data_IF_056018399800
#
_entry.id   IF_056018399800
#
_cell.length_a   1.000
_cell.length_b   1.000
_cell.length_c   1.000
_cell.angle_alpha   90.00
_cell.angle_beta   90.00
_cell.angle_gamma   90.00
#
_symmetry.space_group_name_H-M   'P 1'
#
loop_
_entity.id
_entity.type
_entity.pdbx_description
1 polymer ?
#
# COMPACT_ATOMS: atom_id res chain seq x y z
N UNK A 1 32.28 -28.77 -51.00
CA UNK A 1 32.07 -27.69 -50.77
C UNK A 1 30.73 -27.34 -51.14
N UNK A 2 29.92 -27.48 -50.60
CA UNK A 2 28.38 -27.45 -51.44
C UNK A 2 27.99 -25.87 -50.89
N UNK A 3 27.45 -25.03 -51.87
CA UNK A 3 27.07 -23.94 -51.52
C UNK A 3 25.34 -24.02 -52.09
N UNK A 4 24.36 -24.11 -50.71
CA UNK A 4 22.91 -24.16 -51.43
C UNK A 4 22.56 -22.57 -51.31
N UNK A 5 22.27 -22.33 -52.60
CA UNK A 5 21.11 -21.30 -52.81
C UNK A 5 20.24 -21.04 -52.54
N UNK A 6 19.71 -20.21 -51.69
CA UNK A 6 18.16 -20.42 -50.64
C UNK A 6 17.76 -19.42 -51.80
N UNK A 7 17.15 -19.81 -52.28
CA UNK A 7 15.55 -19.12 -53.35
C UNK A 7 14.74 -18.52 -52.64
N UNK A 8 15.08 -16.93 -52.51
CA UNK A 8 13.75 -15.76 -51.67
C UNK A 8 12.75 -16.10 -52.75
N UNK A 9 11.69 -16.42 -51.99
CA UNK A 9 10.82 -16.16 -52.99
C UNK A 9 10.00 -14.98 -52.30
N UNK A 10 9.87 -14.07 -52.95
CA UNK A 10 8.86 -12.83 -52.54
C UNK A 10 7.46 -13.16 -53.15
N UNK A 11 6.84 -13.07 -51.41
CA UNK A 11 5.64 -13.01 -50.99
C UNK A 11 5.08 -11.96 -51.06
N UNK A 12 4.24 -11.70 -52.52
CA UNK A 12 3.63 -10.28 -52.27
C UNK A 12 2.49 -10.04 -51.20
N UNK A 13 2.28 -8.96 -50.08
CA UNK A 13 1.43 -9.50 -49.50
C UNK A 13 -0.03 -8.99 -50.19
N UNK A 14 -0.77 -10.28 -49.36
CA UNK A 14 -2.28 -10.41 -49.77
C UNK A 14 -2.76 -8.65 -49.60
N UNK A 15 -4.01 -9.12 -50.38
CA UNK A 15 -5.01 -7.76 -50.23
C UNK A 15 -5.40 -7.24 -48.60
N UNK A 16 -5.98 -8.42 -47.84
CA UNK A 16 -6.43 -8.78 -46.65
C UNK A 16 -5.67 -8.48 -45.12
N UNK A 17 -4.34 -7.76 -45.88
CA UNK A 17 -3.25 -7.27 -44.74
C UNK A 17 -3.30 -6.12 -44.97
N UNK A 18 -4.06 -5.27 -46.29
CA UNK A 18 -3.94 -3.81 -46.19
C UNK A 18 -4.90 -3.26 -45.24
N UNK A 19 -6.24 -3.75 -45.29
CA UNK A 19 -7.43 -3.47 -44.50
C UNK A 19 -7.00 -3.58 -43.29
N UNK A 20 -6.41 -4.67 -42.64
CA UNK A 20 -6.45 -4.80 -41.26
C UNK A 20 -5.28 -3.49 -40.70
N UNK A 21 -4.54 -3.09 -41.64
CA UNK A 21 -3.34 -2.07 -41.52
C UNK A 21 -4.59 -0.65 -41.36
N UNK A 22 -5.18 -0.81 -42.20
CA UNK A 22 -6.05 1.08 -41.98
C UNK A 22 -7.06 0.53 -41.03
N UNK A 23 -7.49 -0.06 -40.76
CA UNK A 23 -8.35 -0.30 -39.36
C UNK A 23 -7.75 0.49 -38.59
N UNK A 24 -6.64 -0.48 -37.75
CA UNK A 24 -5.54 -0.17 -37.20
C UNK A 24 -5.14 1.35 -36.86
N UNK A 25 -4.95 1.87 -38.24
CA UNK A 25 -4.51 2.77 -38.12
C UNK A 25 -5.68 4.53 -37.92
N UNK A 26 -6.82 3.60 -38.34
CA UNK A 26 -8.07 4.53 -37.80
C UNK A 26 -8.41 4.80 -36.69
N UNK A 27 -8.25 3.33 -35.83
CA UNK A 27 -8.17 3.28 -34.17
C UNK A 27 -7.25 4.24 -33.44
N UNK A 28 -6.05 3.76 -34.23
CA UNK A 28 -4.88 4.84 -33.04
C UNK A 28 -5.36 5.95 -33.45
N UNK A 29 -5.78 6.75 -34.59
CA UNK A 29 -6.12 8.41 -35.18
C UNK A 29 -7.78 8.31 -34.35
N UNK A 30 -8.55 7.61 -33.98
CA UNK A 30 -9.49 7.94 -33.25
C UNK A 30 -8.82 7.90 -31.85
N UNK A 31 -8.22 7.50 -30.63
CA UNK A 31 -7.50 7.70 -29.77
C UNK A 31 -6.82 9.05 -29.54
N UNK A 32 -6.01 9.31 -30.28
CA UNK A 32 -4.85 10.50 -30.45
C UNK A 32 -6.17 11.34 -30.31
N UNK A 33 -7.76 11.59 -30.76
CA UNK A 33 -8.26 12.51 -30.97
C UNK A 33 -8.88 12.65 -29.65
N UNK A 34 -9.31 11.69 -28.93
CA UNK A 34 -9.57 11.93 -27.34
C UNK A 34 -8.53 11.77 -26.86
N UNK A 35 -7.37 12.02 -26.63
CA UNK A 35 -6.42 12.12 -25.47
C UNK A 35 -6.09 13.91 -26.24
N UNK A 36 -6.16 14.62 -26.97
CA UNK A 36 -6.23 16.10 -27.11
C UNK A 36 -7.50 16.79 -26.36
N UNK A 37 -8.41 16.19 -26.70
CA UNK A 37 -9.85 16.76 -25.96
C UNK A 37 -9.49 16.67 -24.36
N UNK A 38 -9.35 15.70 -23.33
CA UNK A 38 -8.53 15.33 -22.55
C UNK A 38 -7.60 16.25 -21.97
N UNK A 39 -6.80 16.08 -23.19
CA UNK A 39 -5.77 18.02 -22.38
C UNK A 39 -6.04 19.27 -22.39
N UNK A 40 -7.17 19.40 -23.43
CA UNK A 40 -7.99 20.36 -23.10
C UNK A 40 -8.81 20.73 -21.94
N UNK A 41 -9.22 19.51 -21.85
CA UNK A 41 -10.40 20.19 -20.45
C UNK A 41 -9.55 20.14 -19.49
N UNK A 42 -8.02 19.26 -19.42
CA UNK A 42 -7.24 19.52 -17.70
C UNK A 42 -6.71 21.09 -17.96
N UNK A 43 -6.06 21.11 -18.92
CA UNK A 43 -5.67 22.58 -19.73
C UNK A 43 -6.68 24.08 -18.74
N UNK A 44 -7.88 23.69 -19.11
CA UNK A 44 -8.87 24.44 -18.73
C UNK A 44 -9.09 24.74 -17.31
N UNK A 45 -8.98 23.70 -16.50
CA UNK A 45 -9.20 23.18 -14.78
C UNK A 45 -8.11 24.07 -14.43
N UNK A 46 -7.01 24.26 -15.08
CA UNK A 46 -5.71 24.41 -14.46
C UNK A 46 -6.19 26.37 -14.69
N UNK A 47 -6.64 26.80 -15.72
CA UNK A 47 -6.47 27.83 -16.15
C UNK A 47 -7.18 28.99 -15.16
N UNK A 48 -8.50 28.01 -14.68
CA UNK A 48 -9.63 28.89 -13.88
C UNK A 48 -8.81 29.46 -12.24
N UNK A 49 -8.72 30.59 -12.56
CA UNK A 49 -8.13 31.03 -11.36
C UNK A 49 -9.21 30.57 -9.74
N UNK A 50 -8.33 30.55 -8.86
CA UNK A 50 -8.67 30.12 -7.41
C UNK A 50 -9.89 30.31 -7.27
N UNK A 51 -11.16 29.88 -7.31
CA UNK A 51 -12.39 30.52 -6.79
C UNK A 51 -11.82 30.91 -5.78
N UNK A 52 -12.19 32.16 -4.79
CA UNK A 52 -12.37 33.03 -3.84
C UNK A 52 -13.10 32.33 -3.15
N UNK A 53 -12.49 31.49 -2.04
CA UNK A 53 -13.58 30.95 -0.72
C UNK A 53 -14.82 31.14 -0.80
N UNK A 54 -15.62 31.09 -0.60
CA UNK A 54 -17.02 31.77 0.22
C UNK A 54 -16.61 32.30 1.69
N UNK A 55 -16.57 33.72 1.97
CA UNK A 55 -15.88 33.99 3.52
C UNK A 55 -17.37 33.63 4.32
N UNK A 56 -16.88 32.89 5.03
CA UNK A 56 -18.18 32.07 6.26
C UNK A 56 -18.49 33.14 6.94
N UNK A 57 -19.86 34.06 6.49
CA UNK A 57 -20.59 35.10 7.37
C UNK A 57 -21.04 33.84 8.06
N UNK A 58 -20.66 34.46 9.54
CA UNK A 58 -20.90 34.02 10.93
C UNK A 58 -22.54 33.82 10.97
N UNK A 59 -23.40 32.61 11.26
CA UNK A 59 -24.43 32.93 11.96
C UNK A 59 -25.04 33.16 12.94
N UNK A 60 -25.76 34.12 13.31
CA UNK A 60 -26.35 34.47 14.48
C UNK A 60 -27.24 33.27 14.58
N UNK A 61 -26.95 32.95 16.05
CA UNK A 61 -28.05 31.84 16.78
C UNK A 61 -29.47 32.36 17.08
N UNK A 62 -30.35 31.80 16.49
CA UNK A 62 -32.22 31.78 17.51
C UNK A 62 -32.13 30.65 18.47
N UNK A 63 -32.76 31.01 19.79
CA UNK A 63 -33.17 29.84 20.41
C UNK A 63 -34.38 29.38 19.85
N UNK A 64 -34.56 28.02 20.14
CA UNK A 64 -35.47 27.85 20.68
C UNK A 64 -36.07 26.67 20.69
N UNK A 65 -36.52 25.83 22.19
CA UNK A 65 -36.98 24.71 22.38
C UNK A 65 -37.36 23.30 21.61
N UNK A 66 -36.60 22.08 22.37
CA UNK A 66 -37.10 21.07 22.73
C UNK A 66 -38.43 20.20 21.65
N UNK A 67 -37.65 19.20 20.85
CA UNK A 67 -38.96 17.83 20.85
C UNK A 67 -37.35 16.68 20.77
N UNK A 68 -37.75 15.56 21.12
CA UNK A 68 -37.00 14.32 21.65
C UNK A 68 -36.93 13.81 20.33
N UNK A 69 -35.85 13.29 20.58
CA UNK A 69 -34.76 12.31 19.28
C UNK A 69 -34.32 10.89 19.92
N UNK A 70 -34.88 9.51 19.62
CA UNK A 70 -34.22 8.76 19.96
C UNK A 70 -32.52 8.43 20.30
N UNK A 71 -32.12 7.55 21.08
CA UNK A 71 -30.96 7.54 21.41
C UNK A 71 -29.62 7.10 20.20
N UNK A 72 -28.97 8.38 19.72
CA UNK A 72 -28.27 8.17 18.26
C UNK A 72 -27.21 6.94 19.33
N UNK A 73 -26.75 5.97 19.29
CA UNK A 73 -25.66 5.06 19.19
C UNK A 73 -24.68 5.64 19.44
N UNK A 74 -24.12 6.11 20.45
CA UNK A 74 -22.73 6.53 21.07
C UNK A 74 -21.77 5.53 20.30
N UNK A 75 -21.19 6.14 18.95
CA UNK A 75 -19.62 5.33 18.67
C UNK A 75 -18.95 5.81 19.02
N UNK A 76 -18.38 5.49 20.47
CA UNK A 76 -16.94 6.51 21.43
C UNK A 76 -16.18 6.60 21.04
N UNK A 77 -16.43 8.11 21.30
CA UNK A 77 -15.36 9.02 20.91
C UNK A 77 -14.80 9.67 21.95
N UNK A 78 -15.15 9.20 23.07
CA UNK A 78 -14.87 9.51 24.40
C UNK A 78 -13.71 9.92 24.70
N UNK A 79 -12.93 9.50 24.55
CA UNK A 79 -11.04 9.45 25.09
C UNK A 79 -10.38 11.00 24.67
N UNK A 80 -10.84 11.39 23.74
CA UNK A 80 -9.81 11.97 22.92
C UNK A 80 -10.96 13.35 23.41
N UNK A 81 -11.71 14.01 24.05
CA UNK A 81 -12.65 14.81 24.29
C UNK A 81 -12.18 14.84 26.04
N UNK A 82 -11.84 14.02 26.69
CA UNK A 82 -11.51 13.59 27.92
C UNK A 82 -9.85 14.18 28.11
N UNK A 83 -9.46 13.99 27.02
CA UNK A 83 -7.55 14.24 27.07
C UNK A 83 -8.26 16.23 26.53
N UNK A 84 -9.08 16.65 26.11
CA UNK A 84 -8.79 17.76 25.41
C UNK A 84 -9.57 18.91 26.39
N UNK A 85 -10.09 18.15 27.65
CA UNK A 85 -10.90 17.99 28.85
C UNK A 85 -10.20 18.64 30.09
N UNK A 86 -9.04 17.49 30.06
CA UNK A 86 -7.76 17.85 30.68
C UNK A 86 -6.81 18.99 30.35
N UNK A 87 -6.59 18.42 28.82
CA UNK A 87 -5.54 19.25 28.44
C UNK A 87 -6.35 20.76 26.89
N UNK A 88 -6.87 22.07 26.81
CA UNK A 88 -7.48 22.29 25.71
C UNK A 88 -6.48 22.27 25.03
N UNK A 89 -4.79 22.48 25.07
CA UNK A 89 -4.00 22.19 23.80
C UNK A 89 -3.90 21.00 23.28
N UNK A 90 -4.14 19.86 23.46
CA UNK A 90 -4.26 18.38 23.03
C UNK A 90 -4.97 18.57 21.61
N UNK A 91 -3.89 17.90 20.45
CA UNK A 91 -4.72 18.04 19.03
C UNK A 91 -4.52 16.69 18.64
N UNK A 92 -5.64 15.49 18.53
CA UNK A 92 -5.63 14.57 17.90
C UNK A 92 -5.23 14.75 16.40
N UNK A 93 -4.04 13.92 15.91
CA UNK A 93 -3.73 13.72 14.11
C UNK A 93 -3.79 12.53 13.75
N UNK A 94 -4.82 12.49 12.38
CA UNK A 94 -5.03 11.26 12.09
C UNK A 94 -3.49 10.92 11.14
N UNK A 95 -3.43 9.88 11.72
CA UNK A 95 -1.79 9.63 10.78
C UNK A 95 -2.22 8.57 10.39
N UNK A 96 -2.33 8.94 8.91
CA UNK A 96 -2.78 7.13 7.76
C UNK A 96 -1.77 6.82 7.20
N UNK A 97 -0.64 8.10 7.13
CA UNK A 97 0.73 7.80 6.53
C UNK A 97 2.10 8.00 6.69
N UNK A 98 2.11 9.00 8.05
CA UNK A 98 3.73 9.35 8.10
C UNK A 98 4.07 8.35 9.15
N UNK A 99 5.64 7.86 9.17
CA UNK A 99 6.43 7.30 9.61
C UNK A 99 6.21 7.84 11.14
N UNK A 100 5.92 7.62 12.34
CA UNK A 100 5.30 8.50 13.92
C UNK A 100 7.08 8.94 14.07
N UNK A 101 8.02 8.63 13.95
CA UNK A 101 8.66 8.64 14.39
C UNK A 101 9.74 10.17 13.60
N UNK A 102 9.22 10.15 12.85
CA UNK A 102 9.65 11.19 11.46
C UNK A 102 8.75 12.91 12.04
N UNK A 103 7.50 12.63 12.01
CA UNK A 103 6.61 13.56 12.25
C UNK A 103 6.74 14.02 13.67
N UNK A 104 6.80 13.08 14.89
CA UNK A 104 7.32 13.73 15.91
C UNK A 104 8.44 14.58 16.67
N UNK A 105 9.66 14.29 15.84
CA UNK A 105 10.83 14.99 15.71
C UNK A 105 11.11 16.18 15.00
N UNK A 106 9.55 16.37 13.95
CA UNK A 106 9.30 17.69 13.17
C UNK A 106 9.17 19.01 14.14
N UNK A 107 8.17 17.94 14.91
CA UNK A 107 7.07 18.85 15.47
C UNK A 107 7.49 19.13 16.85
N UNK A 108 8.49 18.90 17.44
CA UNK A 108 9.06 18.55 18.51
C UNK A 108 8.32 18.72 19.84
N UNK A 109 7.44 17.59 19.55
CA UNK A 109 6.26 17.45 20.09
C UNK A 109 6.23 16.65 21.82
N UNK A 110 6.58 16.79 23.07
CA UNK A 110 7.18 15.71 24.30
C UNK A 110 6.20 14.88 24.57
N UNK A 111 4.96 15.15 24.50
CA UNK A 111 3.96 14.32 25.26
C UNK A 111 2.78 13.87 24.39
N UNK A 112 2.83 13.24 22.92
CA UNK A 112 1.96 12.56 22.23
C UNK A 112 2.03 11.52 22.73
N UNK A 113 0.40 10.52 23.08
CA UNK A 113 0.63 9.73 23.07
C UNK A 113 -0.12 8.92 22.03
N UNK A 114 0.02 7.83 21.13
CA UNK A 114 -0.72 7.33 20.00
C UNK A 114 -0.72 6.43 19.54
N UNK A 115 -2.28 5.89 19.76
CA UNK A 115 -2.58 4.57 19.37
C UNK A 115 -3.44 4.31 17.78
N UNK A 116 -3.38 3.04 17.59
CA UNK A 116 -3.60 2.53 16.19
C UNK A 116 -4.87 2.29 16.40
N UNK A 117 -5.46 2.55 15.05
CA UNK A 117 -6.76 2.64 15.16
C UNK A 117 -7.58 1.77 14.92
N UNK A 118 -6.85 0.63 14.03
CA UNK A 118 -7.31 -0.64 14.02
C UNK A 118 -6.27 -1.70 14.15
N UNK A 119 -5.88 -2.79 15.05
CA UNK A 119 -4.74 -3.79 14.97
C UNK A 119 -5.74 -4.27 16.29
N UNK A 120 -5.53 -5.63 15.68
CA UNK A 120 -5.59 -6.73 16.92
C UNK A 120 -4.77 -6.70 17.76
N UNK A 121 -4.77 -6.10 19.31
CA UNK A 121 -3.19 -6.73 20.17
C UNK A 121 -3.07 -7.81 20.60
N UNK A 122 -2.48 -8.95 20.04
CA UNK A 122 -1.89 -9.74 21.02
C UNK A 122 -1.55 -9.87 22.11
N UNK A 123 -1.20 -9.92 23.17
CA UNK A 123 -0.91 -9.65 24.20
C UNK A 123 0.73 -9.88 24.14
N UNK A 124 1.43 -9.18 24.85
CA UNK A 124 2.47 -9.15 24.81
C UNK A 124 3.33 -10.42 25.88
N UNK A 125 4.05 -11.02 25.35
CA UNK A 125 4.65 -12.13 26.28
C UNK A 125 5.69 -11.31 26.96
N UNK A 126 5.93 -11.68 27.68
CA UNK A 126 6.73 -10.91 29.18
C UNK A 126 7.96 -11.79 28.83
N UNK A 127 9.06 -11.43 28.08
CA UNK A 127 10.38 -11.43 28.10
C UNK A 127 11.44 -10.38 28.93
N UNK A 128 11.38 -10.24 30.22
CA UNK A 128 12.78 -9.77 30.89
C UNK A 128 13.98 -10.01 30.46
N UNK A 129 14.36 -8.33 29.99
CA UNK A 129 15.91 -8.49 29.76
C UNK A 129 16.18 -7.03 29.86
N UNK A 130 17.24 -6.61 30.98
CA UNK A 130 17.14 -5.29 31.33
C UNK A 130 17.65 -4.06 30.15
N UNK A 131 16.84 -2.93 29.93
CA UNK A 131 16.86 -1.40 29.33
C UNK A 131 17.31 -0.81 30.71
N UNK A 132 18.56 -0.31 30.93
CA UNK A 132 19.11 0.40 31.67
C UNK A 132 18.39 2.16 31.31
N UNK A 133 17.68 2.92 31.90
CA UNK A 133 17.87 4.22 32.29
C UNK A 133 17.47 5.32 31.16
N UNK A 134 16.17 5.81 31.10
CA UNK A 134 15.59 7.15 30.68
C UNK A 134 14.24 6.76 32.02
N UNK A 135 14.22 7.57 33.01
CA UNK A 135 12.85 7.53 33.93
C UNK A 135 12.59 8.75 33.94
N UNK A 136 10.99 8.26 33.68
CA UNK A 136 10.00 9.88 33.50
C UNK A 136 8.89 8.65 34.39
N UNK A 137 8.97 9.61 35.39
CA UNK A 137 8.15 9.33 36.55
C UNK A 137 7.01 9.30 36.24
N UNK A 138 5.99 8.76 35.89
CA UNK A 138 4.52 8.54 35.49
C UNK A 138 3.99 8.94 37.09
N UNK A 139 3.27 10.08 37.48
CA UNK A 139 2.59 9.92 38.83
C UNK A 139 1.43 8.95 38.91
N UNK A 140 1.61 8.21 39.98
CA UNK A 140 0.72 7.24 40.54
C UNK A 140 -1.12 7.41 40.34
N UNK A 141 -1.43 8.15 40.12
CA UNK A 141 -3.03 8.72 40.45
C UNK A 141 -3.47 8.45 38.19
N UNK A 142 -2.68 8.69 37.93
CA UNK A 142 -3.13 7.80 36.64
C UNK A 142 -3.40 6.22 36.37
N UNK A 143 -2.21 5.70 36.85
CA UNK A 143 -2.33 4.44 36.63
C UNK A 143 -3.30 3.63 37.70
N UNK A 144 -3.82 4.64 39.17
CA UNK A 144 -4.93 4.07 40.02
C UNK A 144 -6.19 4.28 39.08
N UNK A 145 -6.76 5.39 38.38
CA UNK A 145 -7.50 5.41 37.60
C UNK A 145 -7.76 4.50 36.62
N UNK A 146 -7.16 3.67 35.66
CA UNK A 146 -6.81 3.07 34.49
C UNK A 146 -7.36 1.51 35.39
N UNK A 147 -6.84 1.14 36.86
CA UNK A 147 -7.57 0.14 37.24
C UNK A 147 -9.15 -0.43 37.56
N UNK A 148 -9.99 0.90 37.49
CA UNK A 148 -10.89 0.69 37.45
C UNK A 148 -12.08 -0.13 36.30
N UNK A 149 -11.53 0.23 35.40
CA UNK A 149 -12.11 -0.23 33.32
C UNK A 149 -11.24 -1.66 33.24
N UNK A 150 -10.73 -2.76 33.70
CA UNK A 150 -10.56 -3.50 33.58
C UNK A 150 -12.08 -4.62 34.06
N UNK A 151 -12.84 -5.75 33.35
CA UNK A 151 -13.46 -5.98 33.46
C UNK A 151 -12.70 -7.25 33.49
N UNK A 152 -12.36 -8.31 34.01
CA UNK A 152 -11.90 -9.39 34.42
C UNK A 152 -12.08 -10.35 33.59
N UNK A 153 -11.31 -10.86 32.40
CA UNK A 153 -11.63 -11.80 31.47
C UNK A 153 -11.84 -13.34 31.88
N UNK A 154 -13.59 -13.66 31.78
CA UNK A 154 -13.88 -14.67 32.25
C UNK A 154 -12.79 -15.77 31.84
N UNK A 155 -12.17 -16.42 32.32
CA UNK A 155 -11.84 -18.13 31.83
C UNK A 155 -13.03 -19.16 31.02
N UNK A 156 -13.18 -19.10 30.01
CA UNK A 156 -13.52 -19.85 28.90
C UNK A 156 -12.69 -20.73 28.68
N UNK A 157 -12.57 -21.92 29.14
CA UNK A 157 -12.78 -23.15 28.20
C UNK A 157 -11.88 -23.68 27.23
N UNK A 158 -11.46 -24.30 27.13
CA UNK A 158 -10.15 -25.08 26.00
C UNK A 158 -11.08 -25.70 25.00
N UNK A 159 -10.98 -24.66 23.98
CA UNK A 159 -11.76 -25.36 22.47
C UNK A 159 -11.46 -26.11 21.99
N UNK A 160 -12.19 -27.58 21.34
CA UNK A 160 -11.48 -28.51 21.05
C UNK A 160 -10.99 -28.50 19.77
N UNK A 161 -9.47 -28.92 19.43
CA UNK A 161 -9.36 -28.73 18.07
C UNK A 161 -9.93 -29.38 16.94
N UNK A 162 -10.67 -28.32 16.35
CA UNK A 162 -11.67 -29.17 15.09
C UNK A 162 -9.84 -29.14 14.14
N UNK A 163 -9.82 -30.74 13.79
CA UNK A 163 -8.81 -30.80 12.53
C UNK A 163 -9.19 -30.78 11.13
N UNK A 164 -9.94 -29.50 10.53
CA UNK A 164 -10.16 -29.17 9.29
C UNK A 164 -9.24 -28.97 8.10
N UNK A 165 -8.28 -29.42 8.18
CA UNK A 165 -7.10 -29.52 7.14
C UNK A 165 -8.54 -29.75 5.86
N UNK A 166 -9.27 -29.60 5.34
CA UNK A 166 -9.46 -29.25 4.38
C UNK A 166 -8.82 -29.06 2.95
N UNK A 167 -7.95 -29.90 2.62
CA UNK A 167 -7.03 -30.38 1.73
C UNK A 167 -7.38 -29.22 0.66
N UNK A 168 -6.98 -27.61 0.37
CA UNK A 168 -7.36 -26.80 -0.61
C UNK A 168 -6.81 -27.70 -1.89
N UNK A 169 -8.04 -27.66 -2.85
CA UNK A 169 -7.76 -28.25 -4.07
C UNK A 169 -6.56 -27.83 -5.01
N UNK A 170 -5.79 -28.79 -4.87
CA UNK A 170 -4.53 -28.57 -5.64
C UNK A 170 -4.50 -27.87 -6.95
N UNK A 171 -4.32 -26.35 -6.68
CA UNK A 171 -4.77 -25.83 -7.79
C UNK A 171 -3.18 -25.56 -8.65
N UNK A 172 -4.10 -25.96 -10.05
CA UNK A 172 -3.04 -26.02 -10.97
C UNK A 172 -1.68 -25.21 -10.99
N UNK A 173 -0.41 -26.07 -10.50
CA UNK A 173 0.86 -24.79 -10.07
C UNK A 173 0.83 -24.20 -10.80
N UNK A 174 0.44 -23.07 -10.41
CA UNK A 174 0.62 -21.76 -11.50
C UNK A 174 2.55 -21.42 -11.47
N UNK A 175 3.04 -21.32 -12.61
CA UNK A 175 4.71 -21.16 -12.26
C UNK A 175 4.84 -19.48 -12.15
N UNK A 176 5.46 -19.47 -10.84
CA UNK A 176 5.84 -18.48 -10.42
C UNK A 176 7.49 -18.23 -10.45
N UNK A 177 7.68 -17.31 -10.98
CA UNK A 177 9.24 -16.58 -10.37
C UNK A 177 9.90 -15.57 -9.20
N UNK A 178 10.47 -16.04 -8.26
CA UNK A 178 10.50 -14.99 -7.05
C UNK A 178 11.29 -13.63 -8.26
N UNK A 179 10.54 -12.81 -7.35
CA UNK A 179 10.67 -11.37 -8.26
C UNK A 179 12.47 -11.30 -7.71
N UNK A 180 13.35 -11.74 -6.98
CA UNK A 180 14.29 -11.22 -6.47
C UNK A 180 15.11 -11.25 -7.31
N UNK A 181 14.95 -12.70 -8.27
CA UNK A 181 15.74 -13.42 -9.19
C UNK A 181 15.23 -12.39 -10.52
N UNK A 182 14.44 -11.80 -10.63
CA UNK A 182 14.49 -10.77 -11.95
C UNK A 182 15.13 -9.46 -11.82
N UNK A 183 14.83 -8.46 -10.71
CA UNK A 183 15.53 -7.72 -10.46
C UNK A 183 17.16 -7.76 -10.12
N UNK A 184 17.77 -9.29 -9.95
CA UNK A 184 18.96 -9.32 -9.88
C UNK A 184 19.41 -9.47 -11.39
N UNK A 185 18.73 -10.25 -12.24
CA UNK A 185 19.28 -10.15 -13.22
C UNK A 185 18.96 -8.70 -14.23
N UNK A 186 18.04 -8.18 -13.76
CA UNK A 186 18.14 -6.42 -14.51
C UNK A 186 19.11 -5.41 -13.45
N UNK A 187 19.53 -5.78 -12.20
CA UNK A 187 20.48 -4.98 -11.46
C UNK A 187 21.17 -6.06 -10.73
N UNK A 188 22.41 -6.10 -11.19
CA UNK A 188 23.09 -7.75 -10.74
C UNK A 188 23.67 -7.40 -8.88
N UNK A 189 23.84 -6.18 -9.01
CA UNK A 189 24.24 -4.71 -7.27
C UNK A 189 23.13 -4.85 -6.29
N UNK A 190 21.67 -5.40 -6.62
CA UNK A 190 20.47 -5.55 -5.79
C UNK A 190 20.76 -6.02 -4.50
N UNK A 191 21.60 -7.12 -4.31
CA UNK A 191 21.63 -7.99 -3.55
C UNK A 191 22.70 -7.05 -2.44
N UNK A 192 23.84 -6.47 -2.60
CA UNK A 192 24.72 -5.27 -1.93
C UNK A 192 24.04 -4.75 -1.75
N UNK A 193 22.88 -3.87 -1.94
CA UNK A 193 22.14 -2.74 -1.70
C UNK A 193 21.90 -2.71 -0.14
N UNK A 194 21.79 -1.36 0.48
CA UNK A 194 21.21 -1.18 2.05
C UNK A 194 19.81 -1.91 2.09
N UNK A 195 19.60 -1.64 3.13
CA UNK A 195 18.22 -2.74 3.59
C UNK A 195 17.24 -1.94 3.19
N UNK A 196 17.00 -0.45 3.08
CA UNK A 196 16.19 0.62 2.60
C UNK A 196 15.32 0.37 1.44
N UNK A 197 16.60 0.65 0.37
CA UNK A 197 15.99 0.29 -0.95
C UNK A 197 15.46 -0.55 -1.46
N UNK A 198 15.52 -1.95 -0.86
CA UNK A 198 15.47 -3.17 -0.86
C UNK A 198 13.94 -3.10 -0.31
N UNK A 199 13.62 -2.47 0.39
CA UNK A 199 12.60 -2.76 1.69
C UNK A 199 11.22 -2.01 0.00
N UNK A 200 12.11 -0.60 -0.29
CA UNK A 200 11.27 0.14 -0.99
C UNK A 200 10.53 -0.60 -2.59
N UNK A 201 11.90 -0.97 -3.24
CA UNK A 201 11.60 -1.97 -4.13
C UNK A 201 10.49 -3.57 -3.71
N UNK A 202 11.05 -4.15 -2.72
CA UNK A 202 10.00 -4.98 -2.39
C UNK A 202 8.29 -4.27 -2.29
N UNK A 203 7.77 -3.19 -1.48
CA UNK A 203 7.01 -2.23 -1.59
C UNK A 203 6.29 -2.35 -3.03
N UNK A 204 6.98 -1.19 -4.02
CA UNK A 204 6.84 -1.36 -5.00
C UNK A 204 6.32 -2.66 -5.79
N UNK A 205 7.03 -3.89 -5.93
CA UNK A 205 7.14 -5.14 -6.55
C UNK A 205 5.09 -5.51 -5.56
N UNK A 206 5.06 -5.40 -4.44
CA UNK A 206 3.46 -5.40 -3.92
C UNK A 206 2.39 -5.00 -4.43
N UNK A 207 2.79 -3.35 -4.77
CA UNK A 207 1.68 -2.75 -4.88
C UNK A 207 1.20 -2.83 -6.52
N UNK A 208 1.98 -3.03 -7.58
CA UNK A 208 2.50 -3.58 -8.98
C UNK A 208 1.38 -4.29 -9.27
N UNK A 209 1.90 -5.69 -8.13
CA UNK A 209 1.05 -7.08 -8.51
C UNK A 209 0.12 -6.78 -7.82
N UNK A 210 -0.52 -5.90 -6.56
CA UNK A 210 -2.34 -5.46 -6.17
C UNK A 210 -3.00 -4.84 -7.50
N UNK A 211 -1.94 -3.93 -8.35
CA UNK A 211 -2.78 -3.61 -9.29
C UNK A 211 -2.92 -4.34 -10.45
N UNK A 212 -2.08 -5.38 -11.15
CA UNK A 212 -2.45 -6.41 -11.92
C UNK A 212 -3.26 -7.68 -12.25
N UNK A 213 -3.42 -7.65 -10.44
CA UNK A 213 -4.18 -9.06 -10.34
C UNK A 213 -5.56 -9.31 -9.09
N UNK A 214 -6.05 -9.90 -9.34
CA UNK A 214 -7.27 -9.79 -8.31
C UNK A 214 -6.47 -10.44 -6.83
N UNK A 215 -7.19 -9.92 -5.88
CA UNK A 215 -7.00 -10.06 -4.62
C UNK A 215 -6.86 -11.14 -4.04
N UNK A 216 -7.09 -12.60 -4.44
CA UNK A 216 -6.84 -14.17 -4.87
C UNK A 216 -5.91 -14.67 -5.00
N UNK A 217 -5.43 -13.79 -6.92
CA UNK A 217 -4.09 -14.39 -6.92
C UNK A 217 -2.75 -13.86 -6.86
N UNK A 218 -3.49 -12.57 -5.71
CA UNK A 218 -2.01 -11.66 -5.29
C UNK A 218 -1.57 -13.02 -3.96
N UNK A 219 -2.58 -13.40 -3.24
CA UNK A 219 -2.56 -14.27 -2.08
C UNK A 219 -1.45 -15.53 -2.51
N UNK A 220 -1.68 -16.08 -4.11
CA UNK A 220 -1.37 -16.86 -4.78
C UNK A 220 -0.01 -16.91 -4.84
N UNK A 221 0.60 -15.81 -5.08
CA UNK A 221 2.02 -14.63 -5.34
C UNK A 221 2.87 -14.85 -4.39
N UNK A 222 1.89 -14.72 -2.84
CA UNK A 222 2.83 -14.58 -1.91
C UNK A 222 3.25 -16.26 -1.14
N UNK A 223 4.96 -16.09 -1.67
CA UNK A 223 5.73 -17.32 -1.42
C UNK A 223 6.38 -17.51 -0.11
N UNK A 224 5.51 -18.08 0.89
CA UNK A 224 5.30 -18.06 2.42
C UNK A 224 7.85 -18.50 1.98
N UNK A 225 8.42 -18.28 3.44
CA UNK A 225 9.81 -18.17 3.39
C UNK A 225 9.74 -19.48 4.67
N UNK A 226 10.36 -20.70 3.88
CA UNK A 226 10.46 -21.92 4.82
C UNK A 226 11.42 -22.04 6.36
N UNK A 227 12.13 -20.62 6.04
CA UNK A 227 13.40 -20.69 7.42
C UNK A 227 13.54 -19.39 7.39
N UNK A 228 13.59 -18.05 7.15
CA UNK A 228 13.42 -17.19 7.27
C UNK A 228 12.65 -15.86 8.01
N UNK A 229 10.84 -16.44 7.58
CA UNK A 229 9.73 -15.87 8.12
C UNK A 229 9.75 -14.31 7.29
N UNK A 230 10.24 -14.26 6.21
CA UNK A 230 10.45 -13.03 5.34
C UNK A 230 9.73 -13.28 4.14
N UNK A 231 8.28 -13.22 4.00
CA UNK A 231 7.85 -13.61 2.64
C UNK A 231 8.07 -12.77 1.51
N UNK A 232 8.41 -13.28 0.67
CA UNK A 232 8.72 -12.66 -0.86
C UNK A 232 7.20 -13.39 -1.73
N UNK A 233 7.47 -12.08 -2.98
CA UNK A 233 6.80 -12.31 -4.00
C UNK A 233 7.08 -13.02 -5.68
N UNK A 234 6.16 -14.07 -5.36
CA UNK A 234 6.29 -14.87 -6.84
C UNK A 234 5.81 -14.26 -8.20
N UNK A 235 6.09 -13.31 -8.94
CA UNK A 235 5.15 -13.19 -10.49
C UNK A 235 4.89 -14.08 -11.50
N UNK A 236 4.09 -14.14 -12.00
CA UNK A 236 3.19 -15.09 -12.49
C UNK A 236 3.98 -14.98 -13.81
N UNK A 237 4.27 -16.67 -14.65
CA UNK A 237 5.10 -16.43 -16.06
C UNK A 237 4.23 -15.65 -16.71
N UNK A 238 2.73 -15.36 -16.86
CA UNK A 238 2.17 -14.17 -18.01
C UNK A 238 2.56 -13.17 -17.45
N UNK A 239 2.97 -12.77 -16.65
CA UNK A 239 3.74 -10.96 -16.44
C UNK A 239 4.76 -10.99 -16.00
N UNK A 240 6.00 -11.58 -16.86
CA UNK A 240 6.77 -11.64 -16.71
C UNK A 240 7.18 -10.14 -17.68
N UNK A 241 7.06 -10.51 -18.38
CA UNK A 241 7.53 -9.24 -19.34
C UNK A 241 7.25 -7.92 -19.41
N UNK A 242 5.56 -7.61 -18.57
CA UNK A 242 5.34 -6.39 -18.55
C UNK A 242 5.74 -6.07 -17.11
N UNK A 243 6.26 -6.75 -15.90
CA UNK A 243 6.74 -6.98 -15.04
C UNK A 243 8.46 -6.41 -15.28
N UNK A 244 8.98 -7.13 -15.93
CA UNK A 244 10.54 -6.49 -16.29
C UNK A 244 10.63 -5.45 -17.28
N UNK A 245 9.40 -4.43 -17.50
CA UNK A 245 9.34 -3.40 -18.52
C UNK A 245 9.33 -2.35 -17.23
N UNK A 246 8.32 -2.82 -16.06
CA UNK A 246 8.03 -1.88 -14.77
C UNK A 246 9.32 -1.96 -14.26
N UNK A 247 9.89 -3.02 -13.94
CA UNK A 247 11.26 -2.94 -13.00
C UNK A 247 12.46 -2.12 -12.98
N UNK A 248 12.21 -2.88 -14.53
CA UNK A 248 13.57 -1.71 -15.53
C UNK A 248 13.31 0.37 -15.41
N UNK A 249 12.52 0.23 -15.35
CA UNK A 249 11.84 1.88 -15.29
C UNK A 249 12.09 2.22 -13.46
N UNK A 250 11.43 1.23 -13.15
CA UNK A 250 11.50 1.69 -11.50
C UNK A 250 12.73 1.48 -10.91
N UNK A 251 13.57 0.72 -11.11
CA UNK A 251 14.94 0.42 -10.85
C UNK A 251 15.62 1.84 -11.29
N UNK A 252 15.44 2.19 -12.57
CA UNK A 252 16.29 3.30 -13.30
C UNK A 252 15.95 4.74 -12.69
N UNK A 253 14.98 5.10 -12.04
CA UNK A 253 14.78 6.15 -11.47
C UNK A 253 14.87 5.86 -9.79
N UNK A 254 15.36 5.22 -9.36
CA UNK A 254 15.84 4.75 -7.81
C UNK A 254 17.28 4.47 -8.19
N UNK A 255 17.88 4.43 -9.22
CA UNK A 255 19.65 4.30 -9.50
C UNK A 255 20.13 4.95 -10.15
N UNK A 256 19.53 5.31 -11.23
CA UNK A 256 20.06 6.14 -12.35
C UNK A 256 19.96 5.03 -13.12
N UNK A 257 19.71 5.20 -14.96
CA UNK A 257 19.83 4.20 -15.90
C UNK A 257 21.33 3.72 -16.19
N UNK A 258 22.46 4.25 -15.85
CA UNK A 258 23.52 3.59 -16.11
C UNK A 258 23.69 2.63 -15.34
N UNK A 259 22.83 2.11 -14.35
CA UNK A 259 23.39 0.83 -13.41
C UNK A 259 21.75 -0.45 -13.73
N UNK A 260 21.31 -0.37 -14.77
CA UNK A 260 20.39 -0.98 -14.96
C UNK A 260 20.25 -1.20 -16.24
N UNK A 261 20.53 -2.99 -16.56
CA UNK A 261 20.44 -3.54 -17.38
C UNK A 261 19.08 -3.39 -18.65
N UNK A 262 19.18 -3.17 -19.74
CA UNK A 262 17.93 -2.56 -20.57
C UNK A 262 17.49 -4.13 -20.75
N UNK A 263 15.66 -3.93 -20.92
CA UNK A 263 15.06 -5.36 -20.40
C UNK A 263 14.60 -6.19 -21.19
#
# INVERSE_FOLDING_TARGET
MSLTSSDTRSQTPTSDSVDLVLDNLSTIQERISTLQQDLVSIKRVLDEPPRSRPRSTALNAPDIATASEPPVEEEYTAWVDVMREVDPTFMAIPTASLRFTQFARLHKLPHVLVQARLGTAKKPKANRKKFLGVGVAFKAPLLEYMRGFFVPAVENGKSPRSDSTLARPRSTRRRFVPYNRIIQELMPSYKILPREPRIDIKRGVRDWLMFHLSEQEFEDCVIPATATRVQTYGIPVSLLTEFRVWASCELANCFGSERVLDA
#
